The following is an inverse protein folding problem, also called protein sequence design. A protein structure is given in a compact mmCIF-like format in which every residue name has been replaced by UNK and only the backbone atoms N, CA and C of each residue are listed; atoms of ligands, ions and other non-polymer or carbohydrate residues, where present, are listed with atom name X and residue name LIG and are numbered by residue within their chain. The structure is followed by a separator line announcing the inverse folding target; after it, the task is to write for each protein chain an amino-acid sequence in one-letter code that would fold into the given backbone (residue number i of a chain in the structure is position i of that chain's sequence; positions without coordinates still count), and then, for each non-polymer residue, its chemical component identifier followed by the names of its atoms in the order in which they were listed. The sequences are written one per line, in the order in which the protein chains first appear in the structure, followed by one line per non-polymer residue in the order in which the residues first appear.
data_IF_655539992714
#
_entry.id   IF_655539992714
#
_cell.length_a   1.000
_cell.length_b   1.000
_cell.length_c   1.000
_cell.angle_alpha   90.00
_cell.angle_beta   90.00
_cell.angle_gamma   90.00
#
_symmetry.space_group_name_H-M   'P 1'
#
loop_
_entity.id
_entity.type
_entity.pdbx_description
1 polymer ?
#
# COMPACT_ATOMS: atom_id res chain seq x y z
N UNK A 1 -26.00 -38.58 -49.22
CA UNK A 1 -26.56 -37.68 -50.21
C UNK A 1 -27.46 -36.65 -49.52
N UNK A 2 -27.14 -35.13 -49.41
CA UNK A 2 -27.98 -34.07 -49.31
C UNK A 2 -29.39 -34.04 -49.28
N UNK A 3 -29.44 -32.43 -48.47
CA UNK A 3 -30.71 -31.77 -48.92
C UNK A 3 -30.18 -30.26 -48.28
N UNK A 4 -30.33 -29.56 -49.73
CA UNK A 4 -30.34 -28.20 -50.28
C UNK A 4 -31.14 -27.67 -49.71
N UNK A 5 -31.00 -26.15 -49.49
CA UNK A 5 -31.75 -24.75 -49.80
C UNK A 5 -33.19 -24.66 -49.03
N UNK A 6 -32.80 -24.02 -47.88
CA UNK A 6 -33.33 -22.65 -47.91
C UNK A 6 -32.49 -21.64 -47.24
N UNK A 7 -31.81 -21.30 -48.81
CA UNK A 7 -31.56 -19.58 -49.04
C UNK A 7 -32.52 -18.52 -49.33
N UNK A 8 -32.38 -17.58 -49.00
CA UNK A 8 -32.76 -16.75 -49.23
C UNK A 8 -34.05 -15.63 -48.41
N UNK A 9 -33.92 -15.32 -47.59
CA UNK A 9 -34.21 -13.76 -46.63
C UNK A 9 -33.25 -12.78 -46.58
N UNK A 10 -32.88 -12.07 -47.66
CA UNK A 10 -32.56 -10.65 -47.53
C UNK A 10 -32.82 -9.93 -46.73
N UNK A 11 -31.39 -9.29 -45.75
CA UNK A 11 -31.68 -8.06 -45.15
C UNK A 11 -30.22 -7.68 -45.03
N UNK A 12 -29.29 -6.59 -46.38
CA UNK A 12 -28.21 -6.18 -46.11
C UNK A 12 -27.70 -6.08 -45.06
N UNK A 13 -25.93 -6.20 -45.46
CA UNK A 13 -25.16 -5.72 -44.33
C UNK A 13 -24.99 -4.05 -43.93
N UNK A 14 -25.20 -3.52 -42.49
CA UNK A 14 -25.07 -2.25 -42.33
C UNK A 14 -24.09 -2.10 -42.25
N UNK A 15 -23.03 -1.60 -43.07
CA UNK A 15 -22.00 -1.08 -43.20
C UNK A 15 -21.49 0.14 -42.00
N UNK A 16 -21.23 -0.71 -40.84
CA UNK A 16 -21.29 0.50 -39.24
C UNK A 16 -19.80 1.11 -39.97
N UNK A 17 -19.81 2.04 -40.65
CA UNK A 17 -19.09 3.52 -41.12
C UNK A 17 -19.11 4.14 -39.85
N UNK A 18 -18.64 4.21 -38.87
CA UNK A 18 -17.98 4.99 -37.54
C UNK A 18 -17.24 4.00 -36.63
N UNK A 19 -15.96 3.16 -36.93
CA UNK A 19 -14.84 3.20 -35.93
C UNK A 19 -14.47 4.66 -35.15
N UNK A 20 -15.12 5.55 -34.18
CA UNK A 20 -14.14 6.72 -33.70
C UNK A 20 -12.72 5.61 -33.69
N UNK A 21 -11.75 6.43 -34.27
CA UNK A 21 -10.61 5.64 -33.81
C UNK A 21 -10.22 6.07 -32.27
N UNK A 22 -9.88 5.05 -31.68
CA UNK A 22 -9.68 5.54 -30.01
C UNK A 22 -8.51 6.44 -30.29
N UNK A 23 -8.40 8.17 -29.98
CA UNK A 23 -7.74 8.74 -29.65
C UNK A 23 -6.59 8.80 -29.56
N UNK A 24 -5.47 8.83 -30.55
CA UNK A 24 -4.28 8.09 -30.43
C UNK A 24 -3.79 8.88 -29.31
N UNK A 25 -2.97 8.02 -28.62
CA UNK A 25 -2.12 8.21 -27.95
C UNK A 25 -1.08 9.43 -28.55
N UNK A 26 -0.31 10.55 -27.71
CA UNK A 26 0.66 11.04 -28.32
C UNK A 26 0.56 12.48 -28.68
N UNK A 27 0.23 13.03 -27.54
CA UNK A 27 0.53 14.76 -27.05
C UNK A 27 -0.21 15.44 -25.72
N UNK A 28 -0.70 14.40 -24.97
CA UNK A 28 -1.31 14.89 -23.67
C UNK A 28 -1.03 14.09 -22.24
N UNK A 29 0.16 13.23 -22.64
CA UNK A 29 0.68 12.54 -21.39
C UNK A 29 1.92 13.47 -20.33
N UNK A 30 2.26 14.49 -21.18
CA UNK A 30 3.04 15.75 -20.36
C UNK A 30 2.49 17.08 -19.82
N UNK A 31 1.37 17.08 -19.77
CA UNK A 31 0.99 18.59 -19.77
C UNK A 31 0.44 17.97 -17.59
N UNK A 32 1.05 18.82 -17.13
CA UNK A 32 1.33 19.14 -15.81
C UNK A 32 -0.43 19.82 -15.32
N UNK A 33 -0.62 18.81 -14.40
CA UNK A 33 -2.43 19.17 -13.76
C UNK A 33 -1.61 19.42 -12.30
N UNK A 34 -1.55 20.78 -12.10
CA UNK A 34 -2.14 20.98 -10.35
C UNK A 34 -2.83 20.64 -9.79
N UNK A 35 -3.19 19.69 -8.38
CA UNK A 35 -4.35 19.16 -8.20
C UNK A 35 -4.27 19.51 -6.73
N UNK A 36 -5.48 19.85 -5.76
CA UNK A 36 -5.18 20.59 -4.54
C UNK A 36 -6.09 19.41 -3.89
N UNK A 37 -5.59 18.86 -2.84
CA UNK A 37 -6.01 18.07 -2.00
C UNK A 37 -7.31 19.06 -1.35
N UNK A 38 -8.53 17.86 -0.98
CA UNK A 38 -9.82 18.56 -0.76
C UNK A 38 -9.58 18.74 0.94
N UNK A 39 -8.71 18.43 1.48
CA UNK A 39 -8.61 18.43 3.47
C UNK A 39 -7.72 18.82 3.44
N UNK A 40 -7.38 20.13 4.35
CA UNK A 40 -5.52 20.39 5.19
C UNK A 40 -5.02 18.94 5.75
N UNK A 41 -4.12 19.52 5.52
CA UNK A 41 -3.22 18.28 6.49
C UNK A 41 -2.99 18.72 7.90
N UNK A 42 -3.09 17.95 9.05
CA UNK A 42 -2.90 18.61 10.42
C UNK A 42 -1.58 17.85 10.89
N UNK A 43 -0.59 19.15 11.03
CA UNK A 43 1.01 19.01 11.87
C UNK A 43 0.33 19.24 13.36
N UNK A 44 1.65 18.23 13.83
CA UNK A 44 1.86 18.75 15.37
C UNK A 44 3.18 18.49 15.32
N UNK A 45 3.79 19.99 15.52
CA UNK A 45 5.47 21.07 15.80
C UNK A 45 5.97 20.84 14.80
N UNK A 46 5.05 20.44 13.36
CA UNK A 46 5.43 21.11 11.83
C UNK A 46 4.45 21.96 11.49
N UNK A 47 5.10 23.05 10.17
CA UNK A 47 4.15 22.89 9.17
C UNK A 47 3.77 22.31 8.32
N UNK A 48 2.10 22.15 8.04
CA UNK A 48 1.84 21.58 6.65
C UNK A 48 2.38 21.66 5.74
N UNK A 49 2.46 20.46 5.29
CA UNK A 49 2.88 20.85 3.55
C UNK A 49 2.11 21.43 2.82
N UNK A 50 2.22 21.92 1.64
CA UNK A 50 1.38 22.05 1.15
C UNK A 50 0.15 21.40 -0.03
N UNK A 51 -0.58 21.62 -0.23
CA UNK A 51 -1.84 21.29 -0.46
C UNK A 51 -1.75 20.80 -2.27
N UNK A 52 -1.64 21.34 -2.63
CA UNK A 52 -1.35 21.62 -4.26
C UNK A 52 -0.10 20.77 -4.44
N UNK A 53 -0.30 19.61 -5.33
CA UNK A 53 0.68 19.10 -5.97
C UNK A 53 0.75 18.87 -7.81
N UNK A 54 1.87 18.94 -8.41
CA UNK A 54 2.01 18.99 -9.55
C UNK A 54 2.00 17.21 -9.80
N UNK A 55 1.04 17.04 -10.83
CA UNK A 55 1.41 15.81 -11.65
C UNK A 55 1.24 15.22 -12.90
N UNK A 56 0.46 14.23 -13.49
CA UNK A 56 0.64 14.27 -14.67
C UNK A 56 -0.65 13.00 -14.96
N UNK A 57 -1.48 13.30 -16.29
CA UNK A 57 -2.64 12.49 -16.82
C UNK A 57 -1.81 10.85 -16.67
N UNK A 58 -0.81 11.09 -16.76
CA UNK A 58 -0.26 9.33 -16.64
C UNK A 58 0.17 8.77 -16.02
N UNK A 59 0.69 9.84 -15.32
CA UNK A 59 1.22 9.03 -13.22
C UNK A 59 -0.36 9.18 -12.81
N UNK A 60 -1.40 10.12 -12.71
CA UNK A 60 -2.61 9.76 -11.81
C UNK A 60 -3.39 8.16 -12.88
N UNK A 61 -3.03 7.95 -14.19
CA UNK A 61 -3.88 6.40 -14.46
C UNK A 61 -2.94 5.31 -14.34
N UNK A 62 -1.41 5.88 -14.11
CA UNK A 62 -0.82 4.24 -13.53
C UNK A 62 -1.35 4.22 -12.37
N UNK A 63 -1.28 5.31 -11.11
CA UNK A 63 -1.87 4.92 -9.70
C UNK A 63 -3.30 4.64 -9.83
N UNK A 64 -3.88 4.37 -10.64
CA UNK A 64 -5.65 4.18 -10.99
C UNK A 64 -5.28 2.27 -11.22
N UNK A 65 -4.43 2.23 -11.98
CA UNK A 65 -3.85 0.94 -12.56
C UNK A 65 -3.67 -0.15 -11.40
N UNK A 66 -2.74 0.62 -10.43
CA UNK A 66 -1.74 -0.15 -9.64
C UNK A 66 -3.08 -0.58 -8.29
N UNK A 67 -3.87 0.19 -7.95
CA UNK A 67 -4.68 0.70 -6.85
C UNK A 67 -5.82 -0.76 -7.18
N UNK A 68 -5.95 -0.52 -8.23
CA UNK A 68 -7.12 -1.50 -8.89
C UNK A 68 -6.59 -2.59 -8.93
N UNK A 69 -5.35 -2.93 -9.73
CA UNK A 69 -4.72 -4.26 -9.79
C UNK A 69 -4.49 -4.76 -8.00
N UNK A 70 -4.28 -4.04 -7.41
CA UNK A 70 -4.18 -4.40 -5.93
C UNK A 70 -5.13 -4.69 -5.50
N UNK A 71 -6.52 -3.81 -5.48
CA UNK A 71 -7.41 -4.64 -5.22
C UNK A 71 -8.38 -6.20 -5.71
N UNK A 72 -7.75 -6.01 -6.73
CA UNK A 72 -8.08 -7.70 -7.61
C UNK A 72 -7.49 -8.37 -7.17
N UNK A 73 -5.92 -8.79 -6.66
CA UNK A 73 -5.55 -9.62 -6.38
C UNK A 73 -5.95 -9.74 -4.87
N UNK A 74 -5.88 -8.93 -3.99
CA UNK A 74 -6.67 -9.13 -2.75
C UNK A 74 -8.05 -9.86 -2.73
N UNK A 75 -9.32 -9.51 -3.50
CA UNK A 75 -10.36 -10.54 -4.01
C UNK A 75 -9.93 -11.51 -4.46
N UNK A 76 -9.15 -11.95 -5.33
CA UNK A 76 -8.78 -13.03 -5.72
C UNK A 76 -8.37 -13.93 -4.96
N UNK A 77 -7.58 -13.22 -3.67
CA UNK A 77 -6.58 -14.16 -2.63
C UNK A 77 -8.19 -14.47 -1.83
N UNK A 78 -8.91 -13.39 -1.26
CA UNK A 78 -9.82 -13.89 -0.59
C UNK A 78 -10.35 -15.05 -0.82
N UNK A 79 -10.69 -15.14 -2.52
CA UNK A 79 -11.84 -15.82 -2.98
C UNK A 79 -10.83 -17.44 -2.74
N UNK A 80 -9.25 -17.21 -3.19
CA UNK A 80 -8.75 -18.71 -3.14
C UNK A 80 -8.80 -19.25 -1.76
N UNK A 81 -9.01 -18.31 -0.42
CA UNK A 81 -8.97 -18.55 0.98
C UNK A 81 -10.20 -19.39 1.31
N UNK A 82 -10.96 -18.81 0.47
CA UNK A 82 -12.36 -19.55 0.49
C UNK A 82 -12.48 -21.32 0.12
N UNK A 83 -11.38 -20.99 -1.12
CA UNK A 83 -11.44 -22.56 -1.56
C UNK A 83 -10.48 -23.28 -0.68
N UNK A 84 -10.16 -23.13 0.38
CA UNK A 84 -8.83 -23.30 0.83
C UNK A 84 -7.34 -23.82 0.18
N UNK A 85 -7.47 -22.81 -0.67
CA UNK A 85 -6.40 -23.46 -1.50
C UNK A 85 -5.11 -22.34 -1.01
N UNK A 86 -5.39 -21.03 -0.20
CA UNK A 86 -4.73 -20.37 0.44
C UNK A 86 -5.09 -21.07 1.90
N UNK A 87 -4.34 -21.11 2.91
CA UNK A 87 -4.12 -21.79 4.33
C UNK A 87 -3.85 -20.69 5.56
N UNK A 88 -4.24 -20.94 6.87
CA UNK A 88 -3.03 -20.29 7.62
C UNK A 88 -3.70 -18.93 8.08
N UNK A 89 -2.80 -18.13 7.65
CA UNK A 89 -3.39 -16.57 7.79
C UNK A 89 -3.50 -15.65 6.28
N UNK A 90 -4.52 -15.00 6.24
CA UNK A 90 -5.12 -14.22 5.02
C UNK A 90 -5.34 -12.29 5.44
N UNK A 91 -4.31 -11.34 5.30
CA UNK A 91 -5.03 -10.23 5.71
C UNK A 91 -4.70 -8.92 4.73
N UNK A 92 -6.29 -9.22 3.92
CA UNK A 92 -6.55 -8.61 2.72
C UNK A 92 -6.11 -7.02 3.30
N UNK A 93 -5.24 -6.31 1.99
CA UNK A 93 -4.66 -4.96 2.45
C UNK A 93 -5.84 -3.70 1.27
N UNK A 94 -7.34 -4.75 1.11
CA UNK A 94 -7.99 -3.72 -0.09
C UNK A 94 -8.73 -2.79 1.00
N UNK A 95 -9.03 -1.73 0.19
CA UNK A 95 -9.52 -0.13 0.69
C UNK A 95 -7.90 0.68 1.30
N UNK A 96 -7.00 -0.25 1.15
CA UNK A 96 -5.38 0.53 1.67
C UNK A 96 -4.94 0.78 0.62
N UNK A 97 -5.11 0.82 -0.44
CA UNK A 97 -4.13 0.70 -1.67
C UNK A 97 -3.67 2.19 -2.12
N UNK A 98 -4.07 3.42 -1.46
CA UNK A 98 -3.91 4.84 -1.77
C UNK A 98 -2.54 4.93 -1.21
N UNK A 99 -2.63 4.06 0.56
CA UNK A 99 -1.72 4.45 1.10
C UNK A 99 -0.06 3.78 0.44
N UNK A 100 -0.28 2.37 0.00
CA UNK A 100 0.80 2.01 -0.71
C UNK A 100 1.83 2.34 -1.38
N UNK A 101 0.15 3.16 -2.37
CA UNK A 101 1.04 3.27 -4.06
C UNK A 101 1.13 4.91 -3.97
N UNK A 102 0.91 5.54 -3.31
CA UNK A 102 0.90 7.44 -2.40
C UNK A 102 2.63 7.26 -1.94
N UNK A 103 2.76 6.34 -0.58
CA UNK A 103 4.06 5.95 -0.34
C UNK A 103 4.88 5.60 -1.62
N UNK A 104 5.05 4.74 -2.26
CA UNK A 104 5.70 4.31 -3.26
C UNK A 104 6.10 5.56 -4.16
N UNK A 105 4.98 6.51 -4.60
CA UNK A 105 5.31 7.26 -6.10
C UNK A 105 6.55 8.03 -4.86
N UNK A 106 6.37 8.73 -3.98
CA UNK A 106 7.58 9.42 -3.00
C UNK A 106 8.57 9.51 -2.44
N UNK A 107 9.01 7.96 -2.61
CA UNK A 107 10.09 7.26 -2.04
C UNK A 107 10.77 6.74 -3.50
N UNK A 108 11.87 6.49 -3.14
CA UNK A 108 12.51 5.76 -4.15
C UNK A 108 13.18 3.96 -3.22
N UNK A 109 13.43 3.41 -4.27
CA UNK A 109 13.54 1.72 -4.27
C UNK A 109 14.92 1.50 -3.28
N UNK A 110 15.90 2.78 -2.70
CA UNK A 110 16.48 2.77 -1.70
C UNK A 110 16.47 2.93 -0.26
N UNK A 111 15.04 3.74 -0.20
CA UNK A 111 14.29 3.75 0.62
C UNK A 111 13.64 1.99 1.66
N UNK A 112 14.01 2.28 2.83
CA UNK A 112 13.47 1.23 3.14
C UNK A 112 12.19 0.72 3.64
N UNK A 113 11.42 0.39 3.72
CA UNK A 113 10.34 -0.44 3.95
C UNK A 113 9.90 -1.44 5.13
N UNK A 114 9.28 -1.21 6.17
CA UNK A 114 8.81 -2.38 7.12
C UNK A 114 7.57 -1.95 7.71
N UNK A 115 6.98 -3.05 7.36
CA UNK A 115 5.23 -3.66 8.21
C UNK A 115 5.13 -4.49 8.48
N UNK A 116 4.16 -4.44 9.16
CA UNK A 116 3.43 -5.77 9.72
C UNK A 116 2.78 -6.33 8.94
N UNK A 117 1.96 -7.58 9.61
CA UNK A 117 1.75 -8.33 8.43
C UNK A 117 0.26 -8.45 6.97
N UNK A 118 0.03 -7.17 7.07
CA UNK A 118 -0.60 -6.59 6.42
C UNK A 118 -0.06 -5.79 5.25
N UNK A 119 -0.01 -6.87 4.32
CA UNK A 119 1.73 -6.03 3.26
C UNK A 119 1.91 -6.77 1.66
N UNK A 120 1.17 -7.67 1.45
CA UNK A 120 0.52 -7.74 0.23
C UNK A 120 1.30 -6.52 -1.09
N UNK A 121 0.11 -5.39 -0.67
CA UNK A 121 0.01 -4.55 -1.82
C UNK A 121 1.38 -3.85 -1.55
N UNK A 122 2.14 -3.40 -0.55
CA UNK A 122 3.41 -2.84 -0.13
C UNK A 122 4.57 -3.87 -0.89
N UNK A 123 4.26 -5.31 -0.97
CA UNK A 123 5.41 -6.05 -2.02
C UNK A 123 5.03 -5.86 -3.19
N UNK A 124 4.11 -5.84 -3.60
CA UNK A 124 3.82 -5.13 -5.12
C UNK A 124 4.41 -3.44 -5.48
N UNK A 125 4.33 -3.17 -4.61
CA UNK A 125 4.77 -1.65 -5.11
C UNK A 125 6.27 -1.23 -5.02
N UNK A 126 6.89 -2.77 -3.84
CA UNK A 126 8.55 -2.92 -3.96
C UNK A 126 9.02 -3.30 -5.45
N UNK A 127 8.07 -3.78 -6.20
CA UNK A 127 7.98 -4.35 -7.65
C UNK A 127 7.64 -6.11 -7.37
N UNK A 128 7.36 -6.58 -6.44
CA UNK A 128 6.82 -7.75 -6.40
C UNK A 128 5.52 -8.29 -7.75
N UNK A 129 6.40 -9.45 -8.42
CA UNK A 129 5.13 -9.71 -8.97
C UNK A 129 3.82 -10.45 -8.63
N UNK A 130 2.80 -10.18 -9.38
CA UNK A 130 1.48 -11.42 -8.71
C UNK A 130 1.83 -12.59 -8.74
N UNK A 131 3.01 -13.14 -9.54
CA UNK A 131 3.54 -14.90 -9.81
C UNK A 131 3.65 -15.09 -8.45
N UNK A 132 4.46 -13.60 -7.87
CA UNK A 132 5.68 -14.08 -6.50
C UNK A 132 4.81 -14.41 -5.33
N UNK A 133 3.72 -13.57 -5.48
CA UNK A 133 2.56 -12.98 -4.53
C UNK A 133 1.73 -14.21 -4.10
N UNK A 134 1.09 -14.69 -5.21
CA UNK A 134 -0.32 -15.92 -5.18
C UNK A 134 0.84 -17.46 -4.85
N UNK A 135 2.20 -17.63 -5.90
CA UNK A 135 2.67 -18.48 -5.24
C UNK A 135 2.93 -18.45 -3.47
N UNK A 136 3.71 -17.73 -2.56
CA UNK A 136 3.52 -17.29 -1.50
C UNK A 136 2.49 -17.65 -0.64
N UNK A 137 1.54 -17.03 -1.08
CA UNK A 137 0.10 -17.33 -0.47
C UNK A 137 -0.22 -19.02 -0.40
N UNK A 138 -0.34 -19.19 -1.39
CA UNK A 138 -0.42 -20.63 -2.06
C UNK A 138 0.73 -21.99 -1.23
N UNK A 139 2.02 -20.97 -0.95
CA UNK A 139 2.86 -22.30 -0.37
C UNK A 139 3.68 -22.87 -1.40
N UNK A 140 3.69 -22.15 -2.52
CA UNK A 140 4.27 -22.54 -3.74
C UNK A 140 5.96 -22.07 -3.89
N UNK A 141 6.88 -23.01 -4.44
CA UNK A 141 8.57 -22.56 -4.49
C UNK A 141 8.55 -21.35 -5.15
N UNK A 142 7.56 -21.04 -5.73
CA UNK A 142 8.65 -19.66 -7.05
C UNK A 142 7.72 -18.84 -6.30
N UNK A 143 6.77 -18.73 -5.09
CA UNK A 143 6.50 -17.33 -3.90
C UNK A 143 8.05 -17.02 -3.40
N UNK A 144 8.06 -15.35 -3.10
CA UNK A 144 9.06 -14.85 -2.58
C UNK A 144 10.25 -15.20 -1.33
N UNK A 145 9.56 -16.40 -0.77
CA UNK A 145 10.29 -17.37 0.40
C UNK A 145 10.41 -18.43 0.20
N UNK A 146 9.89 -18.63 -1.10
CA UNK A 146 9.98 -20.23 -1.20
C UNK A 146 8.32 -20.84 -0.70
N UNK A 147 7.26 -20.48 -0.42
CA UNK A 147 6.50 -20.91 0.17
C UNK A 147 6.73 -21.16 1.40
N UNK A 148 7.72 -20.65 2.69
CA UNK A 148 7.84 -20.63 3.91
C UNK A 148 7.06 -19.87 4.77
N UNK A 149 7.09 -18.41 3.84
CA UNK A 149 6.80 -17.33 4.89
C UNK A 149 4.92 -17.23 4.71
N UNK A 150 4.22 -17.85 3.95
CA UNK A 150 3.45 -17.27 3.76
C UNK A 150 2.21 -15.94 3.74
N UNK A 151 1.30 -15.71 4.08
CA UNK A 151 0.50 -14.36 3.79
C UNK A 151 1.35 -13.12 5.07
N UNK A 152 1.45 -13.47 5.89
CA UNK A 152 2.40 -12.78 6.70
C UNK A 152 3.97 -11.91 5.90
N UNK A 153 4.53 -12.53 5.64
CA UNK A 153 6.01 -12.80 5.47
C UNK A 153 7.07 -12.62 3.93
N UNK A 154 6.53 -11.45 3.58
CA UNK A 154 6.87 -10.90 1.74
C UNK A 154 7.92 -9.71 2.61
N UNK A 155 9.20 -10.31 1.77
CA UNK A 155 10.20 -10.06 1.90
C UNK A 155 11.32 -9.58 0.13
N UNK A 156 11.81 -8.58 0.11
CA UNK A 156 12.67 -8.10 -1.07
C UNK A 156 14.01 -7.52 -0.67
N UNK A 157 14.89 -7.84 -1.00
CA UNK A 157 16.55 -7.18 -0.96
C UNK A 157 16.49 -6.16 -1.73
N UNK A 158 16.27 -6.57 -3.07
CA UNK A 158 16.49 -5.39 -3.99
C UNK A 158 15.80 -4.42 -3.67
N UNK A 159 14.43 -4.03 -3.54
CA UNK A 159 13.61 -2.58 -2.89
C UNK A 159 14.02 -2.44 -1.61
N UNK A 160 14.99 -3.23 -1.11
CA UNK A 160 14.94 -2.55 0.85
C UNK A 160 13.35 -3.24 1.48
N UNK A 161 12.89 -4.06 1.39
CA UNK A 161 11.37 -4.55 1.88
C UNK A 161 11.76 -5.56 2.89
N UNK A 162 11.68 -4.98 4.26
CA UNK A 162 12.09 -5.53 5.12
C UNK A 162 11.18 -6.53 6.28
N UNK A 163 9.77 -6.70 5.19
CA UNK A 163 8.83 -7.93 6.08
C UNK A 163 7.42 -7.15 5.59
N UNK A 164 6.25 -8.17 5.71
CA UNK A 164 5.90 -8.27 6.84
C UNK A 164 5.96 -9.12 8.19
N UNK A 165 5.60 -8.40 9.04
CA UNK A 165 6.06 -9.16 10.21
C UNK A 165 4.40 -9.17 11.33
N UNK A 166 4.53 -10.67 12.05
CA UNK A 166 3.28 -11.14 12.64
C UNK A 166 2.99 -10.61 14.46
N UNK A 167 4.67 -10.06 14.58
CA UNK A 167 4.24 -9.62 15.83
C UNK A 167 3.70 -8.36 15.65
N UNK A 168 2.40 -8.02 16.50
CA UNK A 168 2.37 -6.37 16.61
C UNK A 168 3.67 -5.56 17.31
N UNK A 169 4.02 -4.95 16.48
CA UNK A 169 4.70 -3.42 17.37
C UNK A 169 6.28 -4.13 16.90
N UNK A 170 6.58 -5.24 17.33
CA UNK A 170 7.95 -5.85 17.03
C UNK A 170 8.82 -4.65 15.56
N UNK A 171 8.05 -4.75 14.98
CA UNK A 171 8.85 -4.00 13.12
C UNK A 171 8.95 -2.88 13.47
N UNK A 172 8.78 -2.07 14.71
CA UNK A 172 8.86 -0.47 14.84
C UNK A 172 10.36 -0.20 15.39
N UNK A 173 10.88 -0.66 16.34
CA UNK A 173 12.26 -1.14 16.75
C UNK A 173 13.06 -1.45 15.94
N UNK A 174 12.72 -2.81 14.73
CA UNK A 174 13.12 -3.30 13.86
C UNK A 174 13.68 -1.42 12.60
N UNK A 175 12.76 -1.37 12.61
CA UNK A 175 12.50 -0.04 11.74
C UNK A 175 13.72 0.91 12.16
N UNK A 176 13.83 1.18 13.35
CA UNK A 176 14.27 2.19 13.86
C UNK A 176 16.24 1.68 13.93
N UNK A 177 16.39 0.33 14.11
CA UNK A 177 17.92 -0.39 13.67
C UNK A 177 18.30 -0.49 12.54
N UNK A 178 17.41 -0.29 11.37
CA UNK A 178 17.97 -0.47 9.72
C UNK A 178 17.87 1.43 9.45
N UNK A 179 17.33 2.02 9.85
CA UNK A 179 17.13 3.11 9.85
C UNK A 179 19.00 4.24 10.71
N UNK A 180 19.27 3.39 11.90
CA UNK A 180 20.71 3.80 12.59
C UNK A 180 22.03 3.00 11.44
N UNK A 181 21.23 1.79 10.74
CA UNK A 181 22.43 1.47 10.36
C UNK A 181 22.76 1.80 8.97
N UNK A 182 21.39 3.01 8.44
CA UNK A 182 21.27 3.68 6.86
C UNK A 182 22.42 5.00 7.83
N UNK A 183 21.86 5.26 8.78
CA UNK A 183 23.05 6.91 9.37
C UNK A 183 24.25 5.84 9.88
N UNK A 184 24.51 5.11 9.79
CA UNK A 184 25.74 4.74 10.24
C UNK A 184 26.86 4.42 9.45
N UNK A 185 26.13 4.03 7.95
CA UNK A 185 26.88 3.74 7.10
C UNK A 185 26.78 5.22 5.90
N UNK A 186 26.29 5.89 6.30
CA UNK A 186 26.07 7.48 5.92
C UNK A 186 25.44 7.42 4.26
N UNK A 187 24.29 6.27 4.52
CA UNK A 187 23.83 6.31 3.40
C UNK A 187 22.42 7.14 3.43
N UNK A 188 22.26 8.24 2.36
CA UNK A 188 21.25 8.72 2.31
C UNK A 188 19.99 8.62 2.48
N UNK A 189 19.97 7.08 2.60
CA UNK A 189 17.93 6.44 2.50
C UNK A 189 17.51 6.78 4.13
N UNK A 190 16.16 6.95 3.68
CA UNK A 190 15.56 7.06 4.69
C UNK A 190 14.49 5.47 4.93
N UNK A 191 14.19 5.07 6.23
CA UNK A 191 13.29 4.22 6.44
C UNK A 191 11.88 4.43 6.96
N UNK A 192 11.30 3.94 6.36
CA UNK A 192 9.55 3.61 6.95
C UNK A 192 9.39 2.29 7.81
N UNK A 193 8.98 2.54 8.73
CA UNK A 193 8.10 2.06 9.44
C UNK A 193 6.94 1.96 10.19
N UNK A 194 5.80 1.08 9.62
CA UNK A 194 4.75 0.57 9.46
C UNK A 194 3.78 -0.01 10.09
N UNK A 195 3.26 0.38 11.06
CA UNK A 195 2.17 -0.12 12.27
C UNK A 195 0.77 0.76 12.35
N UNK A 196 -0.29 -0.95 12.69
CA UNK A 196 -1.57 0.04 12.61
C UNK A 196 -2.02 0.57 13.87
N UNK A 197 -3.01 1.23 14.35
CA UNK A 197 -3.83 1.69 15.30
C UNK A 197 -3.69 1.00 16.41
N UNK A 198 -4.10 -0.46 16.57
CA UNK A 198 -4.12 -1.39 17.64
C UNK A 198 -2.42 -1.51 18.08
N UNK A 199 -1.24 -1.27 17.21
CA UNK A 199 -0.11 -1.40 17.58
C UNK A 199 0.55 -0.06 18.05
N UNK A 200 -0.16 1.22 17.78
CA UNK A 200 0.41 2.35 18.63
C UNK A 200 0.50 2.27 20.07
N UNK A 201 -0.29 1.12 20.74
CA UNK A 201 -0.48 1.08 22.02
C UNK A 201 0.80 0.61 22.63
N UNK A 202 1.43 -0.42 22.16
CA UNK A 202 2.87 -0.90 22.32
C UNK A 202 3.88 -0.30 22.82
N UNK A 203 4.23 -0.98 23.76
CA UNK A 203 5.61 0.12 24.71
C UNK A 203 6.90 -0.12 24.02
N UNK A 204 7.39 -0.91 23.29
CA UNK A 204 8.21 -0.97 22.32
C UNK A 204 8.16 0.39 21.47
N UNK A 205 6.77 0.69 20.80
CA UNK A 205 6.71 1.75 19.66
C UNK A 205 7.34 3.18 20.88
N UNK A 206 7.05 3.23 21.67
CA UNK A 206 7.25 4.76 22.35
C UNK A 206 8.84 4.40 23.30
N UNK A 207 9.45 3.30 23.02
CA UNK A 207 10.85 2.89 23.54
C UNK A 207 11.68 3.51 22.25
N UNK A 208 10.87 2.47 20.77
CA UNK A 208 11.89 3.13 19.33
C UNK A 208 12.13 4.22 19.04
N UNK A 209 10.37 5.14 19.44
CA UNK A 209 10.20 6.57 18.94
C UNK A 209 11.44 7.18 20.30
N UNK A 210 11.41 7.39 21.61
CA UNK A 210 12.43 7.70 21.97
C UNK A 210 14.16 7.80 21.56
N UNK A 211 14.44 6.66 21.09
CA UNK A 211 15.82 6.24 20.91
C UNK A 211 15.90 6.77 19.19
N UNK A 212 14.77 6.82 18.44
CA UNK A 212 14.86 7.91 16.94
C UNK A 212 15.05 8.95 17.23
N UNK A 213 14.32 9.64 18.27
CA UNK A 213 15.08 11.32 18.64
C UNK A 213 15.97 11.35 19.26
N UNK A 214 16.30 10.32 20.27
CA UNK A 214 17.58 10.71 21.06
C UNK A 214 18.83 10.77 19.71
N UNK A 215 18.72 9.52 19.03
CA UNK A 215 19.94 9.35 18.08
C UNK A 215 19.67 10.30 16.50
N UNK A 216 18.66 11.01 16.14
CA UNK A 216 18.47 11.56 15.25
C UNK A 216 18.06 10.75 13.76
N UNK A 217 17.81 9.83 14.31
CA UNK A 217 17.64 8.67 13.36
C UNK A 217 16.73 8.83 11.79
N UNK A 218 16.78 8.73 10.47
CA UNK A 218 16.09 9.08 9.14
C UNK A 218 15.32 7.84 9.14
N UNK A 219 14.43 7.63 9.95
CA UNK A 219 13.54 6.75 10.41
C UNK A 219 11.60 7.75 10.11
N UNK A 220 10.81 6.84 9.15
CA UNK A 220 9.64 8.18 9.29
C UNK A 220 8.46 6.49 10.02
N UNK A 221 7.88 7.14 10.75
CA UNK A 221 7.12 6.50 11.53
C UNK A 221 5.74 6.39 10.85
N UNK A 222 5.22 5.87 10.85
CA UNK A 222 3.68 5.63 9.54
C UNK A 222 2.73 4.72 10.57
N UNK A 223 1.66 5.50 11.46
CA UNK A 223 0.43 5.00 11.69
C UNK A 223 -0.48 4.82 10.61
N UNK A 224 -0.70 3.68 10.48
CA UNK A 224 -2.17 3.09 9.60
C UNK A 224 -3.28 2.93 10.47
N UNK A 225 -4.23 4.25 10.27
CA UNK A 225 -5.13 4.10 10.98
C UNK A 225 -6.87 3.92 10.14
N UNK A 226 -6.79 2.66 10.23
CA UNK A 226 -7.82 2.02 9.32
C UNK A 226 -9.60 2.86 9.76
N UNK A 227 -10.01 3.54 10.30
CA UNK A 227 -11.06 3.89 11.09
C UNK A 227 -11.80 3.12 10.95
N UNK A 228 -12.36 1.72 11.57
CA UNK A 228 -13.19 0.49 11.46
C UNK A 228 -14.21 1.25 11.78
N UNK A 229 -14.87 1.64 11.00
CA UNK A 229 -16.66 2.19 11.20
C UNK A 229 -17.74 0.50 11.15
N UNK A 230 -17.23 0.08 10.68
CA UNK A 230 -17.77 -1.73 10.47
C UNK A 230 -16.94 -2.45 10.97
N UNK A 231 -16.35 -3.15 11.58
CA UNK A 231 -16.34 -4.86 11.93
C UNK A 231 -14.56 -5.32 11.57
N UNK A 232 -13.72 -4.54 11.35
CA UNK A 232 -12.14 -4.82 11.12
C UNK A 232 -11.48 -3.79 12.09
N UNK A 233 -11.62 -3.79 13.24
CA UNK A 233 -10.65 -3.31 14.11
C UNK A 233 -9.35 -3.75 14.57
N UNK A 234 -8.57 -3.24 15.28
CA UNK A 234 -7.25 -4.01 15.58
C UNK A 234 -7.72 -5.53 16.71
N UNK A 235 -7.90 -6.61 15.64
CA UNK A 235 -8.45 -7.70 16.08
C UNK A 235 -10.18 -7.13 17.06
N UNK A 236 -10.91 -6.46 16.06
CA UNK A 236 -12.29 -6.28 16.83
C UNK A 236 -12.51 -5.03 17.97
N UNK A 237 -11.57 -4.40 18.12
CA UNK A 237 -11.08 -3.66 19.00
C UNK A 237 -11.44 -1.91 18.46
N UNK A 238 -12.65 -0.82 19.03
CA UNK A 238 -12.72 0.18 18.17
C UNK A 238 -11.80 1.06 18.75
N UNK A 239 -11.24 2.46 18.43
CA UNK A 239 -10.03 3.20 18.28
C UNK A 239 -10.44 3.57 19.75
N UNK A 240 -11.87 4.11 19.87
CA UNK A 240 -12.43 4.83 21.20
C UNK A 240 -11.94 4.03 22.39
N UNK A 241 -12.32 2.59 22.05
CA UNK A 241 -11.54 1.65 23.59
C UNK A 241 -10.76 0.78 23.41
N UNK A 242 -9.56 1.31 22.41
CA UNK A 242 -8.67 0.90 22.48
C UNK A 242 -7.38 2.23 22.81
N UNK A 243 -7.47 3.16 22.69
CA UNK A 243 -7.14 4.64 22.67
C UNK A 243 -8.07 5.83 23.70
N UNK A 244 -7.33 5.89 24.62
CA UNK A 244 -8.14 7.14 25.09
C UNK A 244 -7.82 8.31 23.96
N UNK A 245 -6.53 8.83 23.49
CA UNK A 245 -6.69 9.88 22.91
C UNK A 245 -6.31 9.31 21.38
N UNK A 246 -7.62 9.58 20.16
CA UNK A 246 -7.24 8.91 19.31
C UNK A 246 -6.27 9.69 18.24
N UNK A 247 -5.63 10.62 18.68
CA UNK A 247 -4.62 11.76 17.81
C UNK A 247 -3.23 10.68 17.87
N UNK A 248 -3.20 10.01 17.08
CA UNK A 248 -2.06 9.35 16.74
C UNK A 248 -1.04 9.91 16.39
N UNK A 249 -1.07 10.75 15.66
CA UNK A 249 0.46 12.01 14.91
C UNK A 249 0.46 12.68 16.34
N UNK A 250 0.14 12.85 17.19
CA UNK A 250 0.28 13.65 18.43
C UNK A 250 1.19 12.51 19.53
N UNK A 251 1.20 11.52 19.62
CA UNK A 251 1.88 10.46 20.63
C UNK A 251 3.26 10.54 20.59
N UNK A 252 3.84 10.72 20.09
CA UNK A 252 5.82 11.04 19.55
C UNK A 252 5.69 12.21 20.69
N UNK A 253 4.87 12.97 21.49
CA UNK A 253 5.05 14.04 22.27
C UNK A 253 6.13 15.19 21.63
N UNK A 254 7.14 15.08 21.79
CA UNK A 254 8.54 15.37 21.02
C UNK A 254 8.47 15.34 19.63
N UNK A 255 8.36 14.53 19.30
CA UNK A 255 8.47 14.49 17.72
C UNK A 255 6.93 14.59 16.83
N UNK A 256 7.84 15.54 15.27
CA UNK A 256 7.12 16.48 14.50
C UNK A 256 5.88 14.95 14.52
N UNK A 257 4.52 15.16 14.33
CA UNK A 257 3.64 14.46 13.32
C UNK A 257 2.89 14.92 12.19
N UNK A 258 2.26 14.56 11.53
CA UNK A 258 1.50 14.67 10.36
C UNK A 258 0.43 13.85 10.24
N UNK A 259 -1.20 14.29 10.52
CA UNK A 259 -1.81 13.67 10.05
C UNK A 259 -2.51 13.93 8.86
N UNK A 260 -2.44 12.67 7.69
CA UNK A 260 -2.92 12.66 6.35
C UNK A 260 -4.30 11.89 6.19
N UNK A 261 -5.47 11.66 5.22
CA UNK A 261 -6.27 11.18 5.31
C UNK A 261 -6.28 10.99 4.05
N UNK A 262 -6.67 9.22 4.00
CA UNK A 262 -6.45 7.92 2.86
C UNK A 262 -7.53 8.37 1.99
N UNK A 263 -8.32 9.10 2.06
CA UNK A 263 -9.45 8.92 1.32
C UNK A 263 -9.07 10.29 0.01
N UNK A 264 -8.44 10.36 -0.57
CA UNK A 264 -7.60 11.91 -1.27
C UNK A 264 -7.36 11.19 -2.54
N UNK A 265 -6.78 10.33 -3.01
CA UNK A 265 -6.66 9.79 -4.17
C UNK A 265 -8.14 10.07 -5.11
N UNK A 266 -8.41 11.29 -5.86
CA UNK A 266 -10.01 11.17 -6.36
C UNK A 266 -10.20 10.26 -7.69
N UNK A 267 -10.77 9.58 -7.09
CA UNK A 267 -11.30 8.57 -7.76
C UNK A 267 -12.52 7.49 -7.26
#
# INVERSE_FOLDING_TARGET
SSPSSLSKLLLRPHSFSSLRPFSSCGADDQRVLTIETSVPFTGHRIEPPSRAVDTTPGEILSFFRDMAMMRRMEIAADSLYKAKLIRGFCHLYDGQEAVAVGMEAAITKRDGIITSYRDHCTFLGRGGTLLEAFAELMGRRDGCAKGKGGSMHFYRKEASYYGGHGIVGAQIPLGCGVAFAQKYSKDASVTFALYGDGAANQGQVFEALNMAALLDLPVILVCENNHCECFYHGMGTAEWRAAKSPAYYKRGDYVPGLKVRKREVPF
#
